data_IF_410852558261
#
_entry.id   IF_410852558261
#
_cell.length_a   1.000
_cell.length_b   1.000
_cell.length_c   1.000
_cell.angle_alpha   90.00
_cell.angle_beta   90.00
_cell.angle_gamma   90.00
#
_symmetry.space_group_name_H-M   'P 1'
#
loop_
_entity.id
_entity.type
_entity.pdbx_description
1 polymer ?
#
# COMPACT_ATOMS: atom_id res chain seq x y z
N UNK A 1 -5.11 -4.60 20.73
CA UNK A 1 -5.19 -5.20 19.86
C UNK A 1 -4.70 -5.95 19.03
N UNK A 2 -4.70 -7.34 18.97
CA UNK A 2 -3.62 -8.34 17.97
C UNK A 2 -3.92 -8.18 16.41
N UNK A 3 -2.98 -7.95 16.09
CA UNK A 3 -2.68 -7.56 14.59
C UNK A 3 -3.59 -8.96 13.98
N UNK A 4 -4.73 -9.00 13.34
CA UNK A 4 -5.19 -9.54 12.53
C UNK A 4 -5.11 -9.22 11.01
N UNK A 5 -4.98 -10.66 9.73
CA UNK A 5 -4.21 -11.81 10.33
C UNK A 5 -3.23 -11.91 10.89
N UNK A 6 -3.02 -12.92 11.48
CA UNK A 6 -1.68 -13.11 12.63
C UNK A 6 -0.48 -13.26 11.02
N UNK A 7 0.82 -12.82 11.48
CA UNK A 7 1.86 -12.58 10.60
C UNK A 7 2.29 -14.07 9.86
N UNK A 8 2.47 -14.97 10.89
CA UNK A 8 2.40 -16.56 11.12
C UNK A 8 1.71 -16.83 9.19
N UNK A 9 0.60 -17.19 9.65
CA UNK A 9 -0.07 -17.50 8.39
C UNK A 9 0.00 -16.42 7.28
N UNK A 10 0.67 -15.44 7.35
CA UNK A 10 0.58 -14.77 5.62
C UNK A 10 1.77 -14.71 5.92
N UNK A 11 3.05 -14.85 6.19
CA UNK A 11 4.30 -15.97 6.03
C UNK A 11 4.44 -17.14 5.45
N UNK A 12 3.67 -18.30 5.75
CA UNK A 12 3.08 -19.78 5.30
C UNK A 12 2.37 -19.78 4.58
N UNK A 13 1.90 -18.82 3.56
CA UNK A 13 1.40 -18.56 2.35
C UNK A 13 2.30 -18.17 1.08
N UNK A 14 3.48 -17.37 2.18
CA UNK A 14 4.16 -17.06 0.94
C UNK A 14 6.02 -17.42 0.86
N UNK A 15 6.23 -18.11 2.10
CA UNK A 15 7.85 -18.91 2.51
C UNK A 15 8.62 -18.08 2.90
N UNK A 16 8.51 -16.84 2.85
CA UNK A 16 9.56 -15.52 3.12
C UNK A 16 8.36 -14.05 3.71
N UNK A 17 9.12 -13.97 5.27
CA UNK A 17 8.54 -12.83 5.63
C UNK A 17 9.12 -11.42 4.81
N UNK A 18 10.63 -11.69 3.99
CA UNK A 18 10.64 -10.40 3.32
C UNK A 18 10.04 -10.30 1.86
N UNK A 19 9.97 -11.70 1.27
CA UNK A 19 8.72 -11.58 -0.03
C UNK A 19 7.77 -10.94 0.40
N UNK A 20 6.75 -11.57 1.47
CA UNK A 20 5.50 -10.92 1.98
C UNK A 20 5.73 -9.22 1.93
N UNK A 21 6.53 -8.94 2.44
CA UNK A 21 6.71 -7.41 2.61
C UNK A 21 6.82 -6.91 1.19
N UNK A 22 7.38 -7.15 0.26
CA UNK A 22 7.86 -7.15 -0.75
C UNK A 22 6.53 -6.58 -1.90
N UNK A 23 6.10 -7.96 -1.33
CA UNK A 23 4.79 -7.81 -2.34
C UNK A 23 3.60 -7.53 -2.07
N UNK A 24 3.26 -7.01 -0.47
CA UNK A 24 2.27 -6.37 -0.05
C UNK A 24 2.56 -4.81 -0.18
N UNK A 25 3.57 -4.52 -0.31
CA UNK A 25 4.05 -2.68 -0.49
C UNK A 25 4.09 -2.43 -1.84
N UNK A 26 4.59 -3.63 -3.04
CA UNK A 26 4.01 -3.34 -4.32
C UNK A 26 2.60 -3.55 -4.42
N UNK A 27 1.50 -4.30 -3.76
CA UNK A 27 0.06 -4.47 -4.21
C UNK A 27 -0.18 -3.18 -3.56
N UNK A 28 0.03 -2.81 -2.43
CA UNK A 28 -0.94 -1.97 -1.79
C UNK A 28 -0.25 -0.39 -2.78
N UNK A 29 0.90 -0.30 -3.35
CA UNK A 29 0.73 0.99 -4.49
C UNK A 29 0.34 0.88 -5.48
N UNK A 30 -0.21 -0.19 -6.07
CA UNK A 30 -1.25 -0.40 -7.41
C UNK A 30 -2.32 -0.12 -6.81
N UNK A 31 -2.96 -0.72 -5.82
CA UNK A 31 -4.82 -0.31 -4.82
C UNK A 31 -4.37 1.12 -5.17
N UNK A 32 -3.70 1.76 -4.67
CA UNK A 32 -3.57 3.48 -4.40
C UNK A 32 -3.49 4.12 -5.32
N UNK A 33 -2.39 3.81 -6.34
CA UNK A 33 -2.43 4.41 -8.02
C UNK A 33 -3.79 4.11 -8.48
N UNK A 34 -4.72 3.12 -8.61
CA UNK A 34 -6.03 2.90 -9.02
C UNK A 34 -6.62 3.27 -9.04
N UNK A 35 -7.01 4.07 -7.82
CA UNK A 35 -8.14 4.32 -6.84
C UNK A 35 -8.09 5.94 -7.06
N UNK A 36 -6.26 6.50 -7.24
CA UNK A 36 -5.93 7.98 -7.36
C UNK A 36 -6.60 8.32 -9.40
N UNK A 37 -6.25 7.56 -9.80
CA UNK A 37 -6.45 7.29 -11.28
C UNK A 37 -7.95 7.08 -11.77
N UNK A 38 -8.73 6.80 -10.94
CA UNK A 38 -10.33 5.96 -11.06
C UNK A 38 -11.06 7.46 -10.05
N UNK A 39 -10.71 7.92 -9.21
CA UNK A 39 -11.16 9.15 -8.46
C UNK A 39 -11.94 8.11 -7.29
N UNK A 40 -11.98 7.24 -7.04
CA UNK A 40 -12.39 5.99 -5.91
C UNK A 40 -12.04 6.11 -5.01
N UNK A 41 -12.75 6.64 -3.72
CA UNK A 41 -12.35 6.52 -2.49
C UNK A 41 -12.51 5.33 -1.86
N UNK A 42 -11.52 4.91 -1.38
CA UNK A 42 -10.80 3.27 -0.12
C UNK A 42 -11.81 3.83 0.73
N UNK A 43 -12.51 2.55 1.22
CA UNK A 43 -12.91 2.62 2.50
C UNK A 43 -12.16 2.33 3.55
N UNK A 44 -10.85 1.90 2.73
CA UNK A 44 -9.80 0.80 3.58
C UNK A 44 -8.29 1.22 3.68
N UNK A 45 -7.30 1.45 4.29
CA UNK A 45 -6.10 1.58 3.59
C UNK A 45 -5.64 0.65 2.73
N UNK A 46 -5.07 0.58 1.99
CA UNK A 46 -4.40 0.19 0.68
C UNK A 46 -3.84 -1.02 1.24
N UNK A 47 -2.20 -0.80 2.23
CA UNK A 47 -1.96 -1.69 2.94
C UNK A 47 -2.57 -2.68 3.14
N UNK A 48 -3.79 -2.57 4.16
CA UNK A 48 -4.86 -3.64 4.70
C UNK A 48 -5.21 -4.43 3.58
N UNK A 49 -5.91 -4.09 2.39
CA UNK A 49 -6.68 -4.76 1.04
C UNK A 49 -5.39 -5.55 1.44
N UNK A 50 -4.26 -5.02 1.00
CA UNK A 50 -3.37 -5.90 0.31
C UNK A 50 -3.05 -7.15 1.04
N UNK A 51 -2.87 -6.99 2.78
CA UNK A 51 -3.04 -7.78 3.24
C UNK A 51 -3.74 -8.88 3.36
N UNK A 52 -5.23 -8.02 3.02
CA UNK A 52 -6.77 -9.28 3.37
C UNK A 52 -6.23 -10.22 1.80
N UNK A 53 -5.74 -9.35 0.59
CA UNK A 53 -5.59 -10.21 -0.73
C UNK A 53 -5.21 -11.86 -0.50
N UNK A 54 -3.65 -11.12 0.08
CA UNK A 54 -2.51 -11.93 0.43
C UNK A 54 -2.93 -13.26 1.39
N UNK A 55 -4.39 -13.39 2.43
CA UNK A 55 -4.91 -14.15 3.60
C UNK A 55 -5.75 -14.90 3.13
N UNK A 56 -6.49 -14.07 2.14
CA UNK A 56 -8.16 -14.55 0.80
C UNK A 56 -6.91 -15.70 0.11
N UNK A 57 -5.62 -15.95 -0.35
CA UNK A 57 -5.09 -16.18 -1.41
C UNK A 57 -5.39 -15.65 -2.87
N UNK A 58 -6.05 -14.32 -2.66
CA UNK A 58 -6.29 -13.68 -4.32
C UNK A 58 -5.08 -12.94 -4.93
N UNK A 59 -3.80 -12.59 -3.81
CA UNK A 59 -2.56 -12.28 -4.14
C UNK A 59 -1.89 -13.37 -4.03
N UNK A 60 -0.90 -14.24 -4.81
CA UNK A 60 -0.10 -14.99 -4.77
C UNK A 60 1.31 -14.71 -5.44
N UNK A 61 1.97 -15.07 -5.33
CA UNK A 61 3.54 -15.22 -6.38
C UNK A 61 3.17 -15.89 -7.18
N UNK A 62 3.69 -15.01 -8.57
CA UNK A 62 4.25 -15.48 -9.53
C UNK A 62 5.04 -16.83 -9.64
N UNK A 63 4.81 -18.00 -10.54
CA UNK A 63 6.06 -19.14 -10.15
C UNK A 63 6.52 -18.25 -11.64
N UNK A 64 7.93 -17.99 -11.42
CA UNK A 64 8.92 -17.23 -12.70
C UNK A 64 9.07 -18.42 -13.52
N UNK A 65 8.61 -18.58 -14.59
CA UNK A 65 8.63 -18.82 -15.92
C UNK A 65 9.80 -17.54 -16.38
N UNK A 66 10.30 -17.25 -16.01
CA UNK A 66 11.33 -16.27 -16.33
C UNK A 66 11.36 -15.11 -17.31
N UNK A 67 10.50 -14.37 -17.24
CA UNK A 67 10.09 -13.01 -17.56
C UNK A 67 9.87 -12.23 -16.58
N UNK A 68 11.60 -11.42 -16.59
CA UNK A 68 11.35 -10.18 -15.69
C UNK A 68 10.93 -9.05 -16.49
N UNK A 69 9.85 -8.37 -16.05
CA UNK A 69 8.85 -7.05 -16.69
C UNK A 69 9.69 -5.99 -16.20
N UNK A 70 10.03 -5.42 -16.82
CA UNK A 70 10.92 -4.14 -16.59
C UNK A 70 10.57 -3.32 -15.30
N UNK A 71 11.47 -2.90 -14.22
CA UNK A 71 11.25 -2.24 -12.91
C UNK A 71 10.61 -1.02 -13.56
N UNK A 72 9.49 -0.45 -13.79
CA UNK A 72 9.12 1.26 -13.70
C UNK A 72 10.17 1.62 -13.36
N UNK A 73 10.42 2.72 -13.41
CA UNK A 73 11.14 3.59 -13.34
C UNK A 73 10.47 4.68 -12.36
N UNK A 74 10.59 4.85 -10.76
CA UNK A 74 10.34 5.53 -10.35
C UNK A 74 10.07 6.83 -10.64
N UNK A 75 9.77 8.12 -11.00
CA UNK A 75 9.38 9.14 -10.78
C UNK A 75 9.68 9.50 -9.53
N UNK A 76 10.16 10.61 -9.25
CA UNK A 76 10.60 11.14 -7.74
C UNK A 76 9.36 11.82 -7.92
N UNK A 77 8.49 11.38 -6.78
CA UNK A 77 7.41 12.64 -6.22
C UNK A 77 7.75 13.58 -5.48
N UNK A 78 7.72 14.51 -5.96
CA UNK A 78 8.08 15.95 -5.78
C UNK A 78 7.09 16.24 -4.74
N UNK A 79 7.87 16.55 -3.00
CA UNK A 79 6.17 16.65 -2.51
C UNK A 79 6.23 18.45 -2.78
N UNK A 80 5.18 19.25 -3.27
CA UNK A 80 4.50 20.09 -3.00
C UNK A 80 3.77 20.24 -1.99
N UNK A 81 4.25 20.74 -0.68
CA UNK A 81 3.24 22.00 0.42
C UNK A 81 2.38 22.01 0.04
N UNK A 82 1.87 21.73 1.28
CA UNK A 82 0.49 22.36 1.52
C UNK A 82 0.53 22.59 3.40
N UNK A 83 0.93 24.09 3.34
CA UNK A 83 0.69 25.20 4.32
C UNK A 83 -1.10 24.87 4.52
N UNK A 84 -1.41 24.89 5.54
CA UNK A 84 -3.02 24.90 6.06
C UNK A 84 -2.77 25.86 7.34
N UNK A 85 -2.37 27.35 6.89
CA UNK A 85 -3.16 28.24 7.26
C UNK A 85 -2.68 28.68 9.27
N UNK A 86 -2.62 30.39 9.21
CA UNK A 86 -2.32 31.02 10.15
C UNK A 86 -4.03 31.15 10.82
N UNK A 87 -4.51 30.84 11.43
CA UNK A 87 -5.84 31.88 12.04
C UNK A 87 -5.81 32.73 12.74
N UNK A 88 -5.89 33.87 12.70
CA UNK A 88 -5.90 35.11 13.36
C UNK A 88 -6.87 35.12 14.37
N UNK A 89 -6.83 34.90 15.42
CA UNK A 89 -7.36 36.01 16.42
C UNK A 89 -7.09 37.22 17.33
N UNK A 90 -8.05 38.35 15.92
CA UNK A 90 -7.84 39.65 16.40
C UNK A 90 -8.61 40.19 17.69
N UNK A 91 -8.60 40.74 18.45
CA UNK A 91 -9.63 41.71 19.44
C UNK A 91 -9.48 41.03 21.01
N UNK A 92 -9.58 42.07 21.73
CA UNK A 92 -9.28 43.52 21.96
C UNK A 92 -9.28 43.99 23.53
N UNK A 93 -8.87 45.11 23.96
CA UNK A 93 -8.53 46.28 25.37
C UNK A 93 -8.57 45.24 26.51
#
# INVERSE_FOLDING_TARGET
MMLYPPMAELVDKIGSRYLLVNLVARRARNIAQKAEETGEILDRKPISIAIDEVYTGKLKLKEDNGEEEPAAEAEPETAEDAEAGETEDTETD
#
